data_IF_262512048274
#
_entry.id   IF_262512048274
#
_cell.length_a   1.000
_cell.length_b   1.000
_cell.length_c   1.000
_cell.angle_alpha   90.00
_cell.angle_beta   90.00
_cell.angle_gamma   90.00
#
_symmetry.space_group_name_H-M   'P 1'
#
loop_
_entity.id
_entity.type
_entity.pdbx_description
1 polymer ?
#
# COMPACT_ATOMS: atom_id res chain seq x y z
N UNK A 1 44.22 -21.26 23.20
CA UNK A 1 43.82 -20.66 24.68
C UNK A 1 43.20 -19.32 23.70
N UNK A 2 42.39 -19.52 24.59
CA UNK A 2 41.34 -18.21 24.07
C UNK A 2 42.39 -16.78 24.88
N UNK A 3 42.90 -15.63 23.99
CA UNK A 3 42.83 -14.75 24.67
C UNK A 3 42.08 -13.95 25.54
N UNK A 4 42.66 -13.33 26.87
CA UNK A 4 41.82 -12.41 27.84
C UNK A 4 40.54 -11.81 27.03
N UNK A 5 41.18 -10.93 25.79
CA UNK A 5 40.34 -10.04 25.51
C UNK A 5 39.10 -10.63 24.61
N UNK A 6 39.72 -11.60 23.83
CA UNK A 6 38.20 -11.99 22.86
C UNK A 6 37.00 -12.51 24.24
N UNK A 7 37.66 -13.12 25.14
CA UNK A 7 36.39 -13.52 26.04
C UNK A 7 36.02 -12.35 26.78
N UNK A 8 36.90 -11.17 27.16
CA UNK A 8 36.09 -10.00 27.19
C UNK A 8 34.86 -9.55 26.54
N UNK A 9 35.44 -9.82 25.26
CA UNK A 9 34.41 -9.01 24.39
C UNK A 9 33.59 -9.92 24.03
N UNK A 10 33.49 -11.19 23.97
CA UNK A 10 32.03 -11.75 23.93
C UNK A 10 31.13 -11.83 25.32
N UNK A 11 31.19 -11.81 26.15
CA UNK A 11 30.86 -11.10 27.51
C UNK A 11 30.55 -10.18 27.42
N UNK A 12 30.74 -9.12 26.82
CA UNK A 12 30.81 -8.02 26.83
C UNK A 12 29.58 -7.52 25.56
N UNK A 13 29.77 -8.55 24.53
CA UNK A 13 28.44 -8.65 23.20
C UNK A 13 27.06 -8.95 24.07
N UNK A 14 27.52 -10.42 25.39
CA UNK A 14 26.25 -10.79 25.61
C UNK A 14 25.22 -9.84 26.74
N UNK A 15 26.22 -9.18 27.22
CA UNK A 15 25.60 -8.05 27.91
C UNK A 15 24.71 -6.95 27.21
N UNK A 16 25.32 -6.79 25.96
CA UNK A 16 25.24 -5.60 25.41
C UNK A 16 23.76 -5.83 24.70
N UNK A 17 23.80 -6.97 24.36
CA UNK A 17 22.29 -7.80 23.54
C UNK A 17 21.44 -7.75 24.74
N UNK A 18 21.95 -8.27 25.47
CA UNK A 18 20.71 -7.80 26.82
C UNK A 18 20.29 -7.41 27.11
N UNK A 19 21.11 -6.01 27.59
CA UNK A 19 20.62 -4.89 27.77
C UNK A 19 19.93 -4.05 26.86
N UNK A 20 20.08 -3.86 25.52
CA UNK A 20 19.45 -3.58 24.22
C UNK A 20 18.21 -3.99 24.13
N UNK A 21 17.71 -5.52 24.31
CA UNK A 21 16.52 -6.13 24.39
C UNK A 21 15.97 -5.72 25.83
N UNK A 22 16.20 -5.69 26.79
CA UNK A 22 15.94 -4.95 28.15
C UNK A 22 15.03 -3.82 28.09
N UNK A 23 15.84 -2.96 27.17
CA UNK A 23 15.63 -1.54 27.39
C UNK A 23 14.55 -1.34 26.93
N UNK A 24 14.38 -1.93 25.65
CA UNK A 24 13.27 -1.51 24.66
C UNK A 24 12.25 -2.40 25.59
N UNK A 25 12.25 -3.66 26.13
CA UNK A 25 11.28 -4.01 27.23
C UNK A 25 10.71 -3.33 28.03
N UNK A 26 11.76 -2.44 29.27
CA UNK A 26 11.50 -1.26 30.06
C UNK A 26 10.70 -0.41 29.57
N UNK A 27 10.88 0.15 28.42
CA UNK A 27 10.45 1.72 27.46
C UNK A 27 8.71 1.08 27.45
N UNK A 28 8.75 -0.15 26.62
CA UNK A 28 7.26 -0.50 26.14
C UNK A 28 6.63 -0.43 27.10
N UNK A 29 6.72 -0.73 28.74
CA UNK A 29 5.65 -0.99 29.67
C UNK A 29 5.63 0.06 30.84
N UNK A 30 6.15 1.13 29.86
CA UNK A 30 6.33 2.38 30.93
C UNK A 30 5.01 2.84 31.63
N UNK A 31 4.30 2.61 32.25
CA UNK A 31 3.46 3.01 33.20
C UNK A 31 3.74 3.11 34.22
N UNK A 32 4.35 4.40 35.07
CA UNK A 32 5.02 4.49 36.34
C UNK A 32 4.45 3.68 37.43
N UNK A 33 3.30 3.39 36.97
CA UNK A 33 2.56 2.60 38.58
C UNK A 33 2.36 0.87 38.50
N UNK A 34 3.20 0.48 37.05
CA UNK A 34 3.25 -1.27 36.93
C UNK A 34 4.82 -1.66 37.70
N UNK A 35 4.75 -2.58 38.23
CA UNK A 35 6.17 -3.47 38.51
C UNK A 35 6.30 -4.11 37.30
N UNK A 36 7.71 -4.03 36.63
CA UNK A 36 8.30 -4.58 35.47
C UNK A 36 9.21 -5.70 36.33
N UNK A 37 8.40 -6.95 36.07
CA UNK A 37 8.92 -8.16 36.39
C UNK A 37 10.57 -8.49 35.55
N UNK A 38 10.84 -7.80 34.46
CA UNK A 38 12.57 -8.05 33.73
C UNK A 38 12.66 -6.54 33.37
N UNK A 39 13.04 -5.49 33.65
CA UNK A 39 14.15 -4.45 32.90
C UNK A 39 15.35 -4.71 32.35
N UNK A 40 15.65 -3.66 32.11
CA UNK A 40 16.92 -3.74 31.20
C UNK A 40 18.28 -4.39 31.56
N UNK A 41 18.34 -4.59 33.21
CA UNK A 41 19.45 -5.10 34.26
C UNK A 41 18.76 -6.59 33.91
N UNK A 42 17.43 -6.72 34.25
CA UNK A 42 17.45 -8.82 33.96
C UNK A 42 17.63 -8.87 32.78
N UNK A 43 17.42 -8.71 31.78
CA UNK A 43 18.14 -9.24 30.57
C UNK A 43 19.33 -9.05 30.03
N UNK A 44 20.00 -7.87 30.82
CA UNK A 44 21.86 -7.87 30.34
C UNK A 44 22.16 -9.51 31.45
N UNK A 45 21.65 -9.54 32.63
CA UNK A 45 21.85 -10.65 33.47
C UNK A 45 21.55 -11.91 32.59
N UNK A 46 20.49 -12.12 31.81
CA UNK A 46 19.99 -13.31 31.06
C UNK A 46 21.24 -13.65 29.90
N UNK A 47 21.22 -12.30 29.33
CA UNK A 47 22.80 -12.44 28.17
C UNK A 47 23.77 -13.05 29.38
N UNK A 48 24.16 -12.24 29.67
CA UNK A 48 25.42 -12.78 30.80
C UNK A 48 25.33 -14.09 31.00
N UNK A 49 24.21 -14.69 31.57
CA UNK A 49 23.88 -16.44 32.20
C UNK A 49 23.86 -16.95 31.13
N UNK A 50 23.52 -17.34 29.74
CA UNK A 50 23.72 -17.62 28.57
C UNK A 50 25.35 -17.95 28.19
N UNK A 51 25.66 -17.07 28.09
CA UNK A 51 27.46 -16.78 27.88
C UNK A 51 28.10 -17.65 28.86
N UNK A 52 27.53 -17.55 30.33
CA UNK A 52 28.23 -18.51 31.51
C UNK A 52 27.77 -19.94 31.62
N UNK A 53 26.54 -20.30 31.11
CA UNK A 53 25.79 -20.91 30.47
C UNK A 53 26.62 -22.42 29.64
N UNK A 54 26.95 -21.53 28.52
CA UNK A 54 27.67 -21.54 27.36
C UNK A 54 29.42 -22.37 27.82
N UNK A 55 30.01 -21.18 28.69
CA UNK A 55 31.28 -21.71 29.23
C UNK A 55 31.27 -22.52 29.93
N UNK A 56 30.79 -22.79 31.13
CA UNK A 56 30.36 -24.03 31.99
C UNK A 56 30.26 -25.19 31.26
N UNK A 57 29.66 -25.44 30.01
CA UNK A 57 29.59 -26.85 29.05
C UNK A 57 30.83 -27.09 28.43
N UNK A 58 31.48 -26.04 27.98
CA UNK A 58 32.74 -26.60 27.14
C UNK A 58 33.38 -26.36 28.24
N UNK A 59 34.07 -25.99 29.35
CA UNK A 59 34.88 -26.04 30.01
C UNK A 59 34.37 -27.71 30.83
N UNK A 60 33.57 -28.09 31.08
CA UNK A 60 33.03 -29.53 31.78
C UNK A 60 33.03 -30.65 30.38
N UNK A 61 33.29 -30.39 29.53
CA UNK A 61 32.91 -30.88 28.20
C UNK A 61 31.48 -31.69 28.45
N UNK A 62 30.38 -31.13 28.85
CA UNK A 62 29.35 -32.02 28.91
C UNK A 62 28.46 -31.06 29.01
N UNK A 63 27.55 -31.40 27.79
CA UNK A 63 26.38 -30.61 27.51
C UNK A 63 25.26 -30.38 28.51
N UNK A 64 24.91 -31.41 29.32
CA UNK A 64 24.26 -31.53 30.53
C UNK A 64 24.39 -30.56 31.51
N UNK A 65 25.44 -29.20 32.03
CA UNK A 65 25.78 -28.15 32.35
C UNK A 65 25.04 -27.13 31.53
N UNK A 66 24.91 -27.04 30.47
CA UNK A 66 24.31 -26.54 29.83
C UNK A 66 22.87 -26.39 29.94
N UNK A 67 21.75 -27.45 30.11
CA UNK A 67 20.56 -28.12 29.84
C UNK A 67 20.65 -27.60 31.62
N UNK A 68 21.48 -27.84 32.54
CA UNK A 68 20.99 -27.88 33.79
C UNK A 68 20.77 -26.21 34.24
N UNK A 69 21.19 -25.21 33.41
CA UNK A 69 21.39 -23.79 34.07
C UNK A 69 20.42 -23.63 32.88
N UNK A 70 19.95 -24.07 31.52
CA UNK A 70 18.61 -23.21 31.10
C UNK A 70 17.85 -24.00 31.57
N UNK A 71 17.66 -24.81 32.62
CA UNK A 71 16.62 -25.27 32.85
C UNK A 71 16.31 -24.64 34.41
N UNK A 72 17.18 -24.26 35.69
CA UNK A 72 17.16 -23.24 36.15
C UNK A 72 16.63 -22.00 36.22
N UNK A 73 16.76 -21.45 34.47
CA UNK A 73 16.54 -20.29 34.16
C UNK A 73 14.98 -20.52 33.45
N UNK A 74 14.91 -21.63 33.34
CA UNK A 74 13.45 -21.59 32.50
C UNK A 74 12.35 -22.12 34.09
N UNK A 75 12.58 -22.67 34.54
CA UNK A 75 11.75 -22.58 36.05
C UNK A 75 11.26 -21.38 36.66
N UNK A 76 12.73 -20.38 36.63
CA UNK A 76 12.23 -18.74 37.07
C UNK A 76 11.61 -17.90 36.25
N UNK A 77 11.54 -18.19 34.84
CA UNK A 77 10.68 -17.93 33.60
C UNK A 77 9.35 -18.17 34.14
N UNK A 78 9.16 -19.81 34.05
CA UNK A 78 7.97 -20.29 34.31
C UNK A 78 7.20 -19.63 35.66
N UNK A 79 7.98 -19.56 36.56
CA UNK A 79 7.52 -18.83 37.72
C UNK A 79 6.72 -17.65 37.38
N UNK A 80 7.56 -16.97 36.96
CA UNK A 80 7.33 -15.69 36.65
C UNK A 80 5.98 -15.20 36.02
N UNK A 81 5.97 -16.20 34.83
CA UNK A 81 4.52 -16.01 34.14
C UNK A 81 3.65 -16.43 35.03
N UNK A 82 3.97 -17.63 35.93
CA UNK A 82 2.38 -18.45 36.05
C UNK A 82 2.27 -16.92 37.22
N UNK A 83 3.45 -15.97 37.95
CA UNK A 83 2.55 -15.01 38.58
C UNK A 83 1.78 -13.93 37.74
N UNK A 84 2.31 -13.48 36.76
CA UNK A 84 1.48 -12.28 36.13
C UNK A 84 0.24 -12.94 35.22
N UNK A 85 0.19 -13.93 35.03
CA UNK A 85 -1.01 -14.72 34.42
C UNK A 85 -1.95 -14.81 35.24
N UNK A 86 -1.86 -15.37 36.68
CA UNK A 86 -2.52 -14.39 38.12
C UNK A 86 -3.29 -13.75 38.48
N UNK A 87 -1.86 -12.75 38.40
CA UNK A 87 -2.27 -10.43 37.83
C UNK A 87 -3.33 -10.37 36.94
N UNK A 88 -3.25 -11.43 35.87
CA UNK A 88 -4.51 -11.00 34.49
C UNK A 88 -3.99 -10.65 33.51
N UNK A 89 -2.43 -10.60 33.61
CA UNK A 89 -1.14 -9.75 32.54
C UNK A 89 -1.00 -10.92 32.14
N UNK A 90 -1.59 -11.62 30.92
CA UNK A 90 -1.11 -12.96 29.96
C UNK A 90 -0.87 -12.07 28.51
N UNK A 91 0.86 -12.40 28.92
CA UNK A 91 1.34 -12.28 27.45
C UNK A 91 2.62 -13.40 27.45
N UNK A 92 3.09 -14.12 26.60
CA UNK A 92 4.04 -14.56 26.14
C UNK A 92 5.40 -14.20 25.35
N UNK A 93 5.20 -13.00 24.72
CA UNK A 93 6.18 -11.90 24.12
C UNK A 93 7.66 -11.89 25.33
N UNK A 94 7.56 -11.53 26.45
CA UNK A 94 8.67 -11.53 27.30
C UNK A 94 9.43 -12.82 27.96
N UNK A 95 8.81 -13.87 27.71
CA UNK A 95 9.49 -15.24 28.11
C UNK A 95 10.06 -15.31 27.08
N UNK A 96 9.83 -15.20 25.52
CA UNK A 96 10.34 -15.53 24.52
C UNK A 96 11.55 -14.43 23.86
N UNK A 97 11.73 -13.41 24.41
CA UNK A 97 12.29 -12.85 24.72
C UNK A 97 14.13 -12.98 25.58
N UNK A 98 13.72 -14.04 26.96
CA UNK A 98 14.29 -14.33 27.90
C UNK A 98 15.00 -15.32 27.58
N UNK A 99 14.28 -16.11 26.64
CA UNK A 99 14.88 -17.39 26.41
C UNK A 99 15.52 -16.95 24.77
N UNK A 100 15.33 -15.63 24.04
CA UNK A 100 16.19 -15.67 23.13
C UNK A 100 16.98 -14.90 23.65
N UNK A 101 17.53 -13.96 24.70
CA UNK A 101 18.59 -13.25 25.28
C UNK A 101 19.59 -14.01 25.90
N UNK A 102 19.28 -15.33 26.41
CA UNK A 102 19.71 -16.32 26.97
C UNK A 102 20.61 -16.82 25.86
N UNK A 103 19.92 -17.36 25.04
CA UNK A 103 20.24 -18.06 23.20
C UNK A 103 21.49 -17.11 23.14
N UNK A 104 21.16 -15.65 22.63
CA UNK A 104 22.28 -15.14 22.06
C UNK A 104 23.63 -14.66 23.16
N UNK A 105 23.50 -15.08 24.60
CA UNK A 105 24.60 -15.12 25.07
C UNK A 105 25.65 -16.14 24.83
N UNK A 106 25.11 -17.25 24.63
CA UNK A 106 25.70 -18.66 24.44
C UNK A 106 26.03 -18.05 22.95
N UNK A 107 25.39 -17.85 21.50
CA UNK A 107 26.12 -17.80 20.67
C UNK A 107 27.03 -16.89 20.54
N UNK A 108 27.09 -15.46 21.52
CA UNK A 108 27.74 -14.58 21.53
C UNK A 108 29.69 -15.52 22.28
N UNK A 109 29.17 -16.51 23.41
CA UNK A 109 30.45 -17.49 23.40
C UNK A 109 30.92 -18.48 22.79
N UNK A 110 30.48 -18.96 22.35
CA UNK A 110 30.69 -19.69 20.89
C UNK A 110 31.23 -19.18 19.43
N UNK A 111 31.70 -17.83 20.05
CA UNK A 111 32.08 -17.17 18.89
C UNK A 111 31.47 -16.68 17.60
N UNK A 112 29.77 -16.84 17.84
CA UNK A 112 29.22 -16.85 16.64
C UNK A 112 28.43 -15.16 16.58
N UNK A 113 29.50 -14.13 17.02
CA UNK A 113 29.56 -12.88 17.38
C UNK A 113 28.26 -12.00 16.13
N UNK A 114 28.19 -12.43 15.29
CA UNK A 114 27.62 -11.72 13.95
C UNK A 114 26.10 -11.80 13.95
N UNK A 115 26.15 -13.25 14.19
CA UNK A 115 24.26 -14.23 14.31
C UNK A 115 23.75 -13.41 15.49
N UNK A 116 24.62 -13.27 16.77
CA UNK A 116 24.50 -13.10 18.13
C UNK A 116 23.59 -11.64 18.19
N UNK A 117 24.55 -10.75 17.41
CA UNK A 117 23.76 -9.39 17.56
C UNK A 117 23.08 -9.06 16.30
N UNK A 118 23.02 -9.83 15.04
CA UNK A 118 21.81 -9.88 14.49
C UNK A 118 20.15 -10.33 14.82
N UNK A 119 20.31 -11.14 15.82
CA UNK A 119 19.44 -11.96 16.28
C UNK A 119 19.37 -10.86 17.40
N UNK A 120 19.96 -10.33 18.31
CA UNK A 120 19.61 -9.33 19.59
C UNK A 120 18.85 -8.14 18.86
N UNK A 121 19.20 -7.68 17.67
CA UNK A 121 19.02 -6.37 17.17
C UNK A 121 17.73 -6.41 16.44
N UNK A 122 17.03 -7.88 15.63
CA UNK A 122 15.96 -7.85 15.42
C UNK A 122 15.09 -8.09 15.70
N UNK A 123 15.57 -8.96 17.42
CA UNK A 123 14.18 -9.29 18.03
C UNK A 123 13.98 -7.90 18.96
N UNK A 124 14.87 -7.04 19.08
CA UNK A 124 14.38 -5.56 19.88
C UNK A 124 13.83 -5.14 18.90
N UNK A 125 14.21 -4.99 17.61
CA UNK A 125 13.43 -4.15 16.44
C UNK A 125 12.14 -4.65 16.23
N UNK A 126 11.74 -6.22 16.64
CA UNK A 126 10.90 -6.67 16.73
C UNK A 126 9.69 -6.47 17.99
N UNK A 127 10.31 -6.05 18.73
CA UNK A 127 9.85 -5.78 19.95
C UNK A 127 9.58 -4.34 20.07
N UNK A 128 10.07 -3.63 19.18
CA UNK A 128 9.65 -2.26 19.36
C UNK A 128 8.84 -1.96 18.75
N UNK A 129 8.16 -2.51 17.44
CA UNK A 129 7.17 -2.32 15.91
C UNK A 129 5.86 -2.64 17.18
N UNK A 130 5.79 -3.60 18.45
CA UNK A 130 4.48 -3.91 18.88
C UNK A 130 3.88 -2.50 19.07
N UNK A 131 4.17 -1.41 19.63
CA UNK A 131 3.38 -0.28 19.98
C UNK A 131 2.83 0.14 18.81
N UNK A 132 3.30 0.24 17.44
CA UNK A 132 2.48 0.87 16.46
C UNK A 132 1.54 -0.27 16.27
N UNK A 133 2.10 -2.06 15.60
CA UNK A 133 1.06 -3.04 15.69
C UNK A 133 -0.27 -2.89 16.35
N UNK A 134 -0.08 -2.85 17.64
CA UNK A 134 -1.20 -2.76 18.36
C UNK A 134 -2.40 -1.38 18.01
N UNK A 135 -1.60 -0.49 17.65
CA UNK A 135 -2.42 0.82 17.29
C UNK A 135 -3.19 0.53 16.46
N UNK A 136 -2.04 0.16 15.11
CA UNK A 136 -2.62 -0.56 14.11
C UNK A 136 -3.71 -1.81 13.54
N UNK A 137 -3.72 -3.06 14.39
CA UNK A 137 -4.65 -3.66 14.97
C UNK A 137 -6.09 -2.97 15.47
N UNK A 138 -5.61 -2.32 16.45
CA UNK A 138 -6.91 -1.86 16.80
C UNK A 138 -7.70 -1.08 15.94
N UNK A 139 -7.26 -0.31 15.22
CA UNK A 139 -7.61 0.66 14.31
C UNK A 139 -8.24 -0.11 12.56
N UNK A 140 -8.31 -1.95 12.27
CA UNK A 140 -8.55 -2.15 11.49
C UNK A 140 -10.06 -2.72 11.94
N UNK A 141 -10.87 -2.56 11.00
CA UNK A 141 -11.96 -2.66 11.25
C UNK A 141 -12.44 -4.15 10.41
N UNK A 142 -13.87 -4.82 10.76
CA UNK A 142 -14.03 -6.00 10.17
C UNK A 142 -13.92 -6.27 8.40
N UNK A 143 -14.55 -4.60 7.70
CA UNK A 143 -14.76 -4.52 6.49
C UNK A 143 -12.67 -4.35 5.66
N UNK A 144 -11.80 -3.47 6.93
CA UNK A 144 -10.70 -4.02 6.55
C UNK A 144 -9.71 -5.46 6.22
N UNK A 145 -10.04 -6.03 7.51
CA UNK A 145 -9.82 -7.56 7.12
C UNK A 145 -10.16 -8.24 5.96
N UNK A 146 -11.28 -8.05 5.81
CA UNK A 146 -12.06 -8.86 4.32
C UNK A 146 -11.49 -8.43 3.19
N UNK A 147 -11.49 -7.12 3.33
CA UNK A 147 -10.42 -6.08 2.06
C UNK A 147 -9.29 -7.15 1.73
N UNK A 148 -8.65 -6.73 2.79
CA UNK A 148 -7.08 -7.81 2.44
C UNK A 148 -7.18 -9.16 2.42
N UNK A 149 -7.77 -9.85 2.86
CA UNK A 149 -8.75 -11.32 2.53
C UNK A 149 -8.75 -11.77 1.29
N UNK A 150 -9.78 -10.65 0.66
CA UNK A 150 -10.33 -10.67 -1.08
C UNK A 150 -9.04 -10.38 -1.90
N UNK A 151 -8.22 -9.44 -1.51
CA UNK A 151 -7.09 -9.27 -2.48
C UNK A 151 -6.51 -10.54 -2.12
N UNK A 152 -5.95 -10.97 -1.19
CA UNK A 152 -5.33 -12.28 -1.14
C UNK A 152 -5.69 -13.78 -1.81
N UNK A 153 -6.88 -13.45 -1.36
CA UNK A 153 -7.96 -14.56 -2.81
C UNK A 153 -7.64 -14.01 -3.99
N UNK A 154 -8.14 -12.92 -4.52
CA UNK A 154 -8.05 -13.07 -6.42
C UNK A 154 -6.20 -13.06 -6.39
N UNK A 155 -5.51 -12.63 -5.83
CA UNK A 155 -4.25 -12.87 -6.04
C UNK A 155 -3.40 -14.40 -5.79
N UNK A 156 -3.57 -14.40 -4.43
CA UNK A 156 -2.50 -15.67 -4.64
C UNK A 156 -3.57 -17.05 -4.72
N UNK A 157 -4.50 -17.03 -4.62
CA UNK A 157 -5.91 -18.57 -5.25
C UNK A 157 -6.29 -18.12 -6.46
N UNK A 158 -6.66 -17.50 -6.71
CA UNK A 158 -7.33 -17.19 -8.23
C UNK A 158 -6.43 -17.17 -8.95
N UNK A 159 -5.40 -16.19 -9.06
CA UNK A 159 -4.72 -15.90 -10.08
C UNK A 159 -4.18 -17.55 -10.81
N UNK A 160 -3.15 -17.82 -10.23
CA UNK A 160 -2.67 -19.28 -10.23
C UNK A 160 -3.04 -20.32 -11.06
N UNK A 161 -4.01 -20.47 -10.35
CA UNK A 161 -5.53 -21.59 -11.37
C UNK A 161 -5.24 -21.04 -12.67
N UNK A 162 -5.73 -19.71 -12.97
CA UNK A 162 -6.52 -19.08 -14.24
C UNK A 162 -5.51 -20.00 -15.17
N UNK A 163 -5.75 -20.07 -16.64
CA UNK A 163 -5.27 -20.98 -17.63
C UNK A 163 -4.21 -19.43 -18.69
N UNK A 164 -3.07 -19.77 -18.54
CA UNK A 164 -1.86 -18.61 -19.24
C UNK A 164 -2.53 -18.89 -20.98
N UNK A 165 -3.55 -19.06 -21.31
CA UNK A 165 -3.52 -19.40 -23.07
C UNK A 165 -4.65 -18.39 -23.27
N UNK A 166 -4.54 -18.01 -24.61
CA UNK A 166 -6.19 -16.82 -25.27
C UNK A 166 -7.14 -18.10 -25.27
N UNK A 167 -7.99 -17.78 -25.14
CA UNK A 167 -9.70 -18.61 -25.35
C UNK A 167 -9.83 -18.78 -26.88
N UNK A 168 -9.96 -17.67 -27.33
CA UNK A 168 -10.38 -17.32 -28.83
C UNK A 168 -9.08 -17.50 -29.83
N UNK A 169 -9.76 -18.10 -31.10
CA UNK A 169 -8.64 -18.24 -32.31
C UNK A 169 -8.71 -17.10 -32.56
N UNK A 170 -7.16 -16.82 -33.91
CA UNK A 170 -6.82 -16.02 -34.63
C UNK A 170 -7.99 -15.10 -35.42
N UNK A 171 -8.69 -13.83 -35.15
CA UNK A 171 -7.79 -12.98 -34.85
C UNK A 171 -8.34 -12.19 -33.55
N UNK A 172 -9.00 -12.94 -32.33
CA UNK A 172 -9.03 -12.39 -31.18
C UNK A 172 -8.33 -13.16 -30.40
N UNK A 173 -7.85 -13.49 -29.98
CA UNK A 173 -7.17 -13.80 -29.38
C UNK A 173 -5.81 -13.28 -28.71
N UNK A 174 -6.56 -12.02 -28.35
CA UNK A 174 -6.29 -11.14 -27.26
C UNK A 174 -6.93 -11.35 -25.59
N UNK A 175 -7.86 -12.35 -25.75
CA UNK A 175 -8.50 -12.72 -24.63
C UNK A 175 -8.11 -14.11 -23.75
N UNK A 176 -6.83 -13.40 -22.99
CA UNK A 176 -6.06 -14.14 -21.66
C UNK A 176 -6.40 -13.96 -20.52
N UNK A 177 -6.94 -15.22 -19.87
CA UNK A 177 -7.72 -15.15 -18.75
C UNK A 177 -6.81 -14.53 -17.35
N UNK A 178 -5.23 -14.93 -17.84
CA UNK A 178 -4.60 -14.82 -16.97
C UNK A 178 -3.68 -13.33 -16.58
N UNK A 179 -3.49 -13.18 -17.95
CA UNK A 179 -3.70 -11.57 -18.18
C UNK A 179 -4.43 -10.63 -17.69
N UNK A 180 -5.69 -11.13 -17.89
CA UNK A 180 -7.25 -10.33 -17.67
C UNK A 180 -7.08 -10.04 -15.86
N UNK A 181 -6.80 -11.29 -15.51
CA UNK A 181 -6.88 -11.56 -14.14
C UNK A 181 -5.87 -10.75 -13.49
N UNK A 182 -4.86 -10.77 -14.35
CA UNK A 182 -3.40 -10.11 -13.67
C UNK A 182 -3.60 -8.46 -13.49
N UNK A 183 -4.07 -7.92 -14.36
CA UNK A 183 -4.69 -6.71 -14.52
C UNK A 183 -5.88 -6.34 -13.30
N UNK A 184 -6.88 -7.32 -13.21
CA UNK A 184 -7.88 -7.14 -12.05
C UNK A 184 -6.90 -7.16 -10.81
N UNK A 185 -6.16 -7.91 -10.83
CA UNK A 185 -5.03 -7.90 -9.28
C UNK A 185 -4.30 -6.70 -8.98
N UNK A 186 -3.67 -6.13 -10.21
CA UNK A 186 -2.92 -5.14 -10.31
C UNK A 186 -3.57 -3.33 -10.03
N UNK A 187 -4.86 -3.40 -10.41
CA UNK A 187 -5.82 -2.24 -10.34
C UNK A 187 -6.10 -2.43 -8.71
N UNK A 188 -6.66 -3.40 -8.42
CA UNK A 188 -6.69 -3.93 -7.46
C UNK A 188 -5.80 -3.53 -6.41
N UNK A 189 -4.69 -3.62 -6.43
CA UNK A 189 -3.42 -3.97 -5.76
C UNK A 189 -3.18 -2.08 -5.83
N UNK A 190 -3.48 -1.13 -6.52
CA UNK A 190 -2.73 -0.12 -6.28
C UNK A 190 -4.16 0.73 -5.85
N UNK A 191 -5.37 0.52 -5.95
CA UNK A 191 -6.70 0.91 -5.16
C UNK A 191 -6.40 0.64 -4.06
N UNK A 192 -6.32 -0.65 -3.12
CA UNK A 192 -6.01 -0.92 -2.00
C UNK A 192 -4.91 -0.30 -1.10
N UNK A 193 -3.84 0.14 -1.63
CA UNK A 193 -2.90 0.65 -1.41
C UNK A 193 -3.23 2.12 -1.00
N UNK A 194 -3.90 2.86 -2.01
CA UNK A 194 -4.76 3.64 -1.44
C UNK A 194 -5.86 3.92 -0.39
N UNK A 195 -6.09 3.07 -0.03
CA UNK A 195 -7.30 2.65 1.04
C UNK A 195 -6.43 2.35 2.71
N UNK A 196 -5.48 1.62 2.42
CA UNK A 196 -4.42 1.34 3.47
C UNK A 196 -3.74 2.85 4.03
N UNK A 197 -3.40 3.47 2.96
CA UNK A 197 -2.51 4.49 3.16
C UNK A 197 -3.93 5.52 4.10
N UNK A 198 -5.26 5.67 3.38
CA UNK A 198 -6.15 6.44 4.74
C UNK A 198 -6.05 5.76 5.95
N UNK A 199 -6.23 4.49 6.20
CA UNK A 199 -6.03 3.80 7.42
C UNK A 199 -5.26 4.62 7.91
N UNK A 200 -4.09 4.50 7.94
CA UNK A 200 -2.40 4.86 8.52
C UNK A 200 -2.38 6.61 8.35
N UNK A 201 -2.77 7.36 7.95
CA UNK A 201 -3.09 8.57 7.58
C UNK A 201 -3.73 9.23 8.13
N UNK A 202 -4.92 8.93 8.73
CA UNK A 202 -5.99 8.81 9.60
C UNK A 202 -6.98 9.76 8.66
N UNK A 203 -8.27 9.53 9.12
CA UNK A 203 -9.83 9.89 8.45
C UNK A 203 -9.70 11.93 8.66
N UNK A 204 -9.46 12.01 9.84
CA UNK A 204 -9.26 13.42 10.14
C UNK A 204 -8.45 14.38 9.52
N UNK A 205 -8.70 14.28 8.14
CA UNK A 205 -7.20 15.40 7.23
C UNK A 205 -7.95 16.18 6.51
N UNK A 206 -7.30 17.43 5.87
CA UNK A 206 -7.35 17.86 5.29
C UNK A 206 -8.27 17.74 3.99
N UNK A 207 -9.73 18.16 3.77
CA UNK A 207 -10.40 18.22 2.65
C UNK A 207 -9.68 17.49 1.39
N UNK A 208 -8.38 18.64 0.89
CA UNK A 208 -7.44 18.01 0.09
C UNK A 208 -6.43 16.46 -0.26
N UNK A 209 -6.04 16.28 1.09
CA UNK A 209 -5.71 14.74 1.35
C UNK A 209 -6.54 13.83 1.14
N UNK A 210 -7.28 14.14 1.50
CA UNK A 210 -8.91 13.08 1.38
C UNK A 210 -9.20 12.93 0.45
N UNK A 211 -8.75 13.98 -0.85
CA UNK A 211 -9.09 13.88 -1.88
C UNK A 211 -8.30 13.27 -2.94
N UNK A 212 -6.74 13.59 -2.39
CA UNK A 212 -5.80 12.51 -2.82
C UNK A 212 -6.02 11.39 -2.29
N UNK A 213 -5.83 10.86 -1.55
CA UNK A 213 -6.20 9.27 -0.93
C UNK A 213 -7.56 8.50 -1.49
N UNK A 214 -8.95 9.30 -1.63
CA UNK A 214 -9.65 8.93 -2.45
C UNK A 214 -9.56 8.95 -3.73
N UNK A 215 -8.53 9.63 -4.40
CA UNK A 215 -8.27 9.65 -5.75
C UNK A 215 -7.26 8.34 -6.63
N UNK A 216 -6.42 8.16 -5.03
CA UNK A 216 -5.49 6.50 -5.84
C UNK A 216 -6.77 5.48 -5.52
N UNK A 217 -8.05 5.52 -4.57
CA UNK A 217 -9.08 4.52 -4.67
C UNK A 217 -10.09 4.52 -5.94
N UNK A 218 -10.58 5.45 -6.24
CA UNK A 218 -11.39 5.97 -7.10
C UNK A 218 -11.93 7.40 -7.23
N UNK A 219 -11.34 8.45 -7.82
CA UNK A 219 -11.78 9.69 -8.70
C UNK A 219 -12.93 10.00 -8.75
N UNK A 220 -13.68 8.92 -9.45
CA UNK A 220 -15.05 9.20 -9.50
C UNK A 220 -15.95 9.10 -7.79
N UNK A 221 -15.66 8.38 -7.68
CA UNK A 221 -16.35 8.29 -5.75
C UNK A 221 -16.12 9.53 -5.46
N UNK A 222 -15.22 10.16 -5.09
CA UNK A 222 -14.52 11.46 -4.83
C UNK A 222 -15.28 12.68 -5.45
N UNK A 223 -15.68 12.22 -6.98
CA UNK A 223 -16.44 13.37 -7.71
C UNK A 223 -17.56 13.15 -7.25
N UNK A 224 -18.52 12.40 -6.93
CA UNK A 224 -19.57 12.66 -7.06
C UNK A 224 -19.93 12.53 -5.55
N UNK A 225 -19.39 12.26 -4.64
CA UNK A 225 -19.48 13.03 -3.07
C UNK A 225 -19.06 14.16 -2.60
N UNK A 226 -18.33 14.66 -3.62
CA UNK A 226 -17.78 16.09 -2.63
C UNK A 226 -18.52 16.96 -3.51
N UNK A 227 -19.46 16.36 -4.58
CA UNK A 227 -20.41 17.34 -5.69
C UNK A 227 -21.57 16.79 -4.98
N UNK A 228 -21.93 16.00 -4.16
CA UNK A 228 -23.49 16.19 -3.47
C UNK A 228 -23.23 17.11 -2.41
N UNK A 229 -22.45 16.97 -1.44
CA UNK A 229 -21.53 17.67 -0.49
C UNK A 229 -21.95 19.00 -0.42
N UNK A 230 -20.86 19.64 -1.45
CA UNK A 230 -21.28 20.65 -1.68
C UNK A 230 -22.30 21.67 -2.36
N UNK A 231 -23.61 21.04 -2.10
CA UNK A 231 -24.75 21.31 -2.03
C UNK A 231 -25.41 22.28 -0.63
N UNK A 232 -25.05 21.01 0.59
CA UNK A 232 -25.05 20.83 1.60
C UNK A 232 -24.34 21.84 2.73
N UNK A 233 -23.01 21.95 2.08
CA UNK A 233 -21.81 23.00 2.74
C UNK A 233 -21.42 23.65 1.91
N UNK A 234 -21.87 24.96 1.16
CA UNK A 234 -21.55 25.99 0.81
C UNK A 234 -20.20 26.83 0.45
N UNK A 235 -20.04 26.69 1.69
CA UNK A 235 -18.52 27.76 2.22
C UNK A 235 -17.22 26.65 2.43
N UNK A 236 -17.36 24.94 1.43
CA UNK A 236 -16.31 24.70 1.62
C UNK A 236 -16.47 24.02 0.21
N UNK A 237 -17.49 24.59 -0.74
CA UNK A 237 -17.12 24.50 -2.21
C UNK A 237 -15.96 24.28 -2.65
N UNK A 238 -14.89 25.30 -2.30
CA UNK A 238 -13.79 25.56 -3.13
C UNK A 238 -12.42 24.67 -2.58
N UNK A 239 -12.61 24.05 -1.19
CA UNK A 239 -12.20 22.83 -0.76
C UNK A 239 -12.52 21.38 -1.47
N UNK A 240 -14.14 21.55 -1.83
CA UNK A 240 -14.44 20.17 -2.50
C UNK A 240 -13.89 20.24 -3.55
N UNK A 241 -13.93 21.65 -4.70
CA UNK A 241 -13.47 22.23 -5.81
C UNK A 241 -12.05 21.52 -5.92
N UNK A 242 -11.05 21.75 -5.11
CA UNK A 242 -9.72 21.37 -5.17
C UNK A 242 -9.31 20.02 -4.67
N UNK A 243 -10.06 19.24 -3.59
CA UNK A 243 -10.16 17.68 -3.10
C UNK A 243 -10.56 16.74 -4.81
N UNK A 244 -11.51 17.52 -5.79
CA UNK A 244 -12.11 16.55 -6.90
C UNK A 244 -10.86 16.61 -7.93
N UNK A 245 -9.96 17.89 -7.95
CA UNK A 245 -9.09 18.21 -9.02
C UNK A 245 -7.92 17.63 -8.77
N UNK A 246 -7.81 17.52 -7.30
CA UNK A 246 -6.34 16.36 -6.82
C UNK A 246 -6.87 14.97 -7.34
N UNK A 247 -7.65 14.37 -6.93
CA UNK A 247 -8.01 13.19 -7.19
C UNK A 247 -8.65 12.98 -8.84
N UNK A 248 -8.26 13.89 -9.47
CA UNK A 248 -8.19 13.84 -11.30
C UNK A 248 -6.75 14.25 -11.58
N UNK A 249 -5.85 14.92 -10.73
CA UNK A 249 -4.06 14.54 -10.99
C UNK A 249 -4.02 13.51 -10.69
N UNK A 250 -4.47 12.70 -9.28
CA UNK A 250 -4.33 11.15 -9.42
C UNK A 250 -4.38 9.95 -10.41
N UNK A 251 -5.40 10.52 -10.79
CA UNK A 251 -5.96 9.85 -11.91
C UNK A 251 -4.36 9.60 -12.87
N UNK A 252 -4.14 11.12 -13.80
CA UNK A 252 -3.24 10.80 -14.46
C UNK A 252 -1.89 10.36 -14.42
N UNK A 253 -1.57 10.63 -13.06
CA UNK A 253 -0.16 9.82 -12.37
C UNK A 253 -0.29 8.05 -12.78
N UNK A 254 -1.95 7.89 -12.44
CA UNK A 254 -2.01 6.33 -12.16
C UNK A 254 -2.30 5.97 -14.03
N UNK A 255 -2.74 6.80 -14.38
CA UNK A 255 -2.30 6.05 -16.11
C UNK A 255 -1.20 5.97 -16.57
N UNK A 256 0.27 6.83 -16.31
CA UNK A 256 1.18 6.61 -16.65
C UNK A 256 1.60 5.70 -16.25
N UNK A 257 1.47 5.22 -14.54
CA UNK A 257 2.11 3.92 -13.91
C UNK A 257 1.60 2.45 -14.48
N UNK A 258 0.07 2.61 -14.87
CA UNK A 258 -0.14 1.70 -16.17
C UNK A 258 0.18 1.06 -17.01
N UNK A 259 0.55 2.24 -18.05
CA UNK A 259 1.27 2.41 -19.12
C UNK A 259 2.93 1.73 -19.22
N UNK A 260 3.34 2.57 -17.72
CA UNK A 260 5.00 1.64 -17.44
C UNK A 260 4.88 0.70 -17.17
N UNK A 261 3.65 0.06 -16.52
CA UNK A 261 3.90 -1.57 -15.67
C UNK A 261 3.69 -2.28 -17.29
N UNK A 262 2.43 -1.93 -17.62
CA UNK A 262 2.27 -3.10 -18.65
C UNK A 262 2.95 -3.35 -20.24
N UNK A 263 3.47 -1.69 -20.49
CA UNK A 263 4.10 -1.69 -21.41
C UNK A 263 5.24 -0.33 -21.59
N UNK A 264 6.46 -0.53 -21.24
CA UNK A 264 7.52 0.54 -20.86
C UNK A 264 7.19 1.84 -21.97
N UNK A 265 7.83 0.90 -23.23
CA UNK A 265 7.80 1.84 -24.48
C UNK A 265 6.51 2.86 -25.29
N UNK A 266 5.80 2.68 -24.86
CA UNK A 266 4.58 3.57 -24.84
C UNK A 266 4.39 4.49 -24.14
N UNK A 267 5.33 4.58 -23.13
CA UNK A 267 5.55 6.15 -22.09
C UNK A 267 6.07 6.40 -23.08
N UNK A 268 6.84 6.77 -23.66
CA UNK A 268 7.35 7.73 -24.41
C UNK A 268 6.50 8.66 -25.30
N UNK A 269 5.57 8.05 -26.02
CA UNK A 269 4.69 8.95 -26.26
C UNK A 269 3.75 9.57 -25.44
N UNK A 270 3.26 8.59 -24.55
CA UNK A 270 2.43 9.23 -23.62
C UNK A 270 2.42 9.84 -22.59
N UNK A 271 3.38 10.07 -22.22
CA UNK A 271 3.95 10.89 -20.62
C UNK A 271 4.11 12.77 -21.30
N UNK A 272 3.50 12.94 -22.35
CA UNK A 272 3.93 14.47 -22.16
C UNK A 272 2.79 14.68 -22.55
N UNK A 273 1.36 14.21 -23.06
CA UNK A 273 0.18 14.66 -23.08
C UNK A 273 -0.14 14.94 -21.44
N UNK A 274 -0.20 13.47 -20.74
CA UNK A 274 -0.35 13.51 -19.58
C UNK A 274 -0.33 13.84 -18.70
N UNK A 275 1.19 14.01 -18.34
CA UNK A 275 1.93 14.80 -17.38
C UNK A 275 1.45 16.17 -17.83
N UNK A 276 1.41 16.91 -18.87
CA UNK A 276 1.15 18.30 -18.72
C UNK A 276 -0.49 18.50 -18.47
N UNK A 277 -1.36 17.67 -18.79
CA UNK A 277 -2.74 17.43 -18.13
C UNK A 277 -2.35 17.73 -17.05
N UNK A 278 -1.68 17.22 -16.05
CA UNK A 278 -1.82 16.37 -14.88
C UNK A 278 -0.97 17.34 -13.96
N UNK A 279 0.01 18.22 -14.64
CA UNK A 279 0.79 19.27 -14.00
C UNK A 279 -0.02 20.60 -13.83
N UNK A 280 -0.62 20.89 -15.04
CA UNK A 280 -2.16 21.74 -15.12
C UNK A 280 -2.94 21.62 -13.68
N UNK A 281 -3.44 20.35 -13.84
CA UNK A 281 -4.47 20.03 -12.44
C UNK A 281 -3.93 20.46 -11.30
N UNK A 282 -2.63 20.02 -10.73
CA UNK A 282 -1.73 20.15 -9.69
C UNK A 282 -0.98 21.70 -9.49
N UNK A 283 -1.46 22.60 -10.71
CA UNK A 283 -0.96 23.91 -10.30
C UNK A 283 -2.52 24.72 -10.14
N UNK A 284 -3.46 24.37 -10.47
CA UNK A 284 -4.60 24.62 -10.09
C UNK A 284 -4.61 24.14 -9.11
N UNK A 285 -4.65 22.78 -8.10
CA UNK A 285 -4.46 22.81 -6.89
C UNK A 285 -3.72 23.79 -5.94
N UNK A 286 -2.66 23.82 -6.33
CA UNK A 286 -1.89 24.86 -5.50
C UNK A 286 -2.80 26.14 -5.45
N UNK A 287 -2.63 27.04 -6.74
CA UNK A 287 -3.58 27.95 -7.03
C UNK A 287 -4.95 28.01 -5.64
N UNK A 288 -5.53 26.86 -5.46
CA UNK A 288 -6.88 27.12 -4.92
C UNK A 288 -6.36 27.03 -3.42
N UNK A 289 -5.48 25.83 -3.05
CA UNK A 289 -4.69 25.66 -1.72
C UNK A 289 -4.40 27.05 -0.65
N UNK A 290 -3.54 27.57 -2.22
CA UNK A 290 -3.80 29.23 -1.48
C UNK A 290 -4.38 30.19 -1.39
N UNK A 291 -5.77 30.13 -2.32
CA UNK A 291 -6.45 30.86 -2.27
C UNK A 291 -7.36 30.81 -1.40
N UNK A 292 -7.28 29.30 -0.25
CA UNK A 292 -8.31 28.95 0.47
C UNK A 292 -7.81 30.21 2.46
N UNK A 293 -8.63 30.50 2.91
CA UNK A 293 -8.22 30.77 4.59
C UNK A 293 -8.62 29.75 5.37
N UNK A 294 -9.59 28.71 5.13
CA UNK A 294 -10.24 27.87 5.88
C UNK A 294 -9.52 26.26 6.36
N UNK A 295 -8.76 26.17 7.33
CA UNK A 295 -8.36 24.50 7.57
C UNK A 295 -9.55 23.60 8.29
N UNK A 296 -10.68 23.54 7.25
CA UNK A 296 -11.52 22.90 7.80
C UNK A 296 -11.47 20.85 7.48
N UNK A 297 -11.49 20.38 8.10
CA UNK A 297 -11.52 18.98 8.20
C UNK A 297 -12.73 18.42 7.20
N UNK A 298 -12.20 17.29 6.40
CA UNK A 298 -12.70 16.89 5.72
C UNK A 298 -12.80 15.42 5.92
N UNK A 299 -14.07 14.47 6.21
CA UNK A 299 -14.71 13.51 6.58
C UNK A 299 -15.34 12.89 5.06
N UNK A 300 -14.39 11.41 4.66
CA UNK A 300 -15.74 10.83 3.51
C UNK A 300 -15.39 9.46 4.36
N UNK A 301 -16.62 8.74 4.33
CA UNK A 301 -16.86 7.55 4.39
C UNK A 301 -16.56 6.51 3.42
N UNK A 302 -15.30 6.23 3.15
CA UNK A 302 -14.68 5.13 2.23
C UNK A 302 -15.45 4.11 2.72
N UNK A 303 -16.30 3.53 2.11
CA UNK A 303 -16.96 2.01 1.60
C UNK A 303 -15.83 1.23 1.46
N UNK A 304 -15.84 -0.06 1.84
CA UNK A 304 -14.56 -1.19 1.28
C UNK A 304 -14.93 -1.17 -0.11
N UNK A 305 -13.75 -1.11 -1.21
CA UNK A 305 -13.95 -0.59 -2.50
C UNK A 305 -14.16 -2.15 -3.19
N UNK A 306 -13.73 -3.27 -2.16
CA UNK A 306 -12.98 -4.48 -2.79
C UNK A 306 -14.18 -5.19 -1.81
N UNK A 307 -14.66 -5.88 -3.14
CA UNK A 307 -15.57 -6.75 -2.78
C UNK A 307 -15.05 -7.67 -3.93
N UNK A 308 -14.94 -9.51 -4.25
CA UNK A 308 -15.08 -10.25 -5.08
C UNK A 308 -15.79 -10.23 -6.38
N UNK A 309 -16.98 -9.70 -5.76
CA UNK A 309 -18.03 -9.18 -7.87
C UNK A 309 -17.18 -8.01 -8.05
N UNK A 310 -16.75 -6.91 -7.54
CA UNK A 310 -16.24 -5.50 -8.14
C UNK A 310 -14.48 -6.15 -8.78
N UNK A 311 -14.31 -7.06 -8.56
CA UNK A 311 -13.11 -7.47 -9.19
C UNK A 311 -13.37 -8.28 -10.39
N UNK A 312 -14.20 -9.07 -9.98
CA UNK A 312 -15.24 -9.75 -11.39
C UNK A 312 -15.71 -8.69 -12.67
N UNK A 313 -16.60 -7.63 -12.04
CA UNK A 313 -16.92 -6.83 -13.18
C UNK A 313 -15.75 -6.14 -13.62
N UNK A 314 -14.93 -5.91 -13.39
CA UNK A 314 -13.74 -5.17 -13.34
C UNK A 314 -12.94 -6.26 -14.98
N UNK A 315 -12.54 -7.43 -14.18
CA UNK A 315 -12.43 -8.16 -15.27
C UNK A 315 -13.04 -8.52 -16.29
N UNK A 316 -14.62 -8.36 -16.54
CA UNK A 316 -15.06 -8.68 -17.13
C UNK A 316 -15.34 -7.29 -18.47
N UNK A 317 -15.31 -6.26 -17.48
CA UNK A 317 -15.43 -4.75 -18.66
C UNK A 317 -13.85 -4.86 -19.09
N UNK A 318 -12.79 -5.10 -18.62
CA UNK A 318 -11.38 -5.16 -19.41
C UNK A 318 -11.62 -5.51 -20.18
N UNK A 319 -12.09 -7.36 -20.30
CA UNK A 319 -11.97 -8.30 -21.49
C UNK A 319 -13.27 -7.89 -22.23
N UNK A 320 -14.29 -7.45 -21.91
CA UNK A 320 -15.34 -6.70 -23.05
C UNK A 320 -14.59 -5.42 -23.68
N UNK A 321 -14.04 -4.52 -23.05
CA UNK A 321 -12.89 -3.56 -24.23
C UNK A 321 -12.11 -4.12 -25.04
N UNK A 322 -11.24 -5.01 -24.09
CA UNK A 322 -9.95 -5.49 -25.07
C UNK A 322 -10.51 -6.12 -26.38
N UNK A 323 -12.12 -6.72 -26.60
CA UNK A 323 -12.37 -7.28 -27.85
C UNK A 323 -12.95 -6.19 -28.49
N UNK A 324 -13.71 -5.18 -27.57
CA UNK A 324 -14.31 -4.13 -28.41
C UNK A 324 -13.31 -3.30 -29.13
N UNK A 325 -12.32 -3.23 -28.86
CA UNK A 325 -11.42 -2.49 -28.91
C UNK A 325 -10.71 -3.10 -30.46
N UNK A 326 -10.28 -3.89 -30.03
CA UNK A 326 -9.56 -5.37 -31.34
C UNK A 326 -10.97 -5.13 -32.29
N UNK A 327 -12.31 -5.68 -32.14
CA UNK A 327 -13.42 -5.75 -33.12
C UNK A 327 -13.39 -4.03 -34.03
N UNK A 328 -13.44 -3.19 -33.31
CA UNK A 328 -13.59 -1.87 -33.91
C UNK A 328 -12.42 -1.77 -34.41
N UNK A 329 -11.16 -1.95 -33.97
CA UNK A 329 -9.88 -1.59 -34.88
C UNK A 329 -9.73 -2.10 -35.92
N UNK A 330 -10.12 -3.77 -36.43
CA UNK A 330 -10.75 -4.14 -37.70
C UNK A 330 -11.54 -3.88 -38.45
N UNK A 331 -12.53 -3.72 -38.10
CA UNK A 331 -13.93 -3.27 -38.78
C UNK A 331 -13.85 -1.58 -39.14
N UNK A 332 -13.17 -1.27 -38.42
CA UNK A 332 -13.36 0.49 -38.52
C UNK A 332 -12.09 1.18 -38.63
N UNK A 333 -11.14 0.91 -38.62
CA UNK A 333 -9.78 0.76 -38.44
C UNK A 333 -9.43 1.65 -37.67
N UNK A 334 -8.65 2.56 -38.02
CA UNK A 334 -8.20 3.52 -36.66
C UNK A 334 -9.62 4.31 -36.15
N UNK A 335 -10.24 4.99 -36.61
CA UNK A 335 -11.37 5.45 -36.28
C UNK A 335 -11.78 5.11 -35.46
N UNK A 336 -12.58 3.76 -35.71
CA UNK A 336 -13.15 2.65 -34.60
C UNK A 336 -12.39 2.54 -33.51
N UNK A 337 -11.10 2.37 -33.50
CA UNK A 337 -10.30 2.31 -32.15
C UNK A 337 -10.58 3.85 -31.25
N UNK A 338 -10.06 5.02 -31.92
CA UNK A 338 -10.74 6.18 -31.25
C UNK A 338 -12.25 6.11 -31.04
N UNK A 339 -12.77 6.00 -31.52
CA UNK A 339 -14.11 6.08 -30.97
C UNK A 339 -14.80 4.81 -29.84
N UNK A 340 -14.35 3.76 -29.69
CA UNK A 340 -14.11 2.77 -28.89
C UNK A 340 -13.27 3.20 -27.26
N UNK A 341 -12.51 3.87 -27.63
CA UNK A 341 -11.92 4.44 -26.55
C UNK A 341 -12.77 5.48 -25.80
N UNK A 342 -12.73 6.79 -26.49
CA UNK A 342 -13.88 7.18 -25.90
C UNK A 342 -14.81 6.97 -25.15
N UNK A 343 -15.81 6.29 -25.88
CA UNK A 343 -16.73 5.19 -25.34
C UNK A 343 -16.41 4.38 -23.94
N UNK A 344 -15.31 3.62 -24.02
CA UNK A 344 -14.92 3.13 -23.35
C UNK A 344 -14.04 4.21 -22.01
N UNK A 345 -14.04 5.05 -22.12
CA UNK A 345 -13.20 6.17 -21.72
C UNK A 345 -14.31 6.44 -20.27
N UNK A 346 -15.54 6.55 -20.64
CA UNK A 346 -16.83 6.82 -20.09
C UNK A 346 -17.13 6.63 -18.66
N UNK A 347 -16.60 5.33 -19.14
CA UNK A 347 -17.27 3.90 -17.87
C UNK A 347 -15.54 4.21 -16.79
N UNK A 348 -14.72 3.45 -17.57
CA UNK A 348 -13.55 3.29 -16.65
C UNK A 348 -12.45 3.33 -17.87
N UNK A 349 -11.21 4.11 -17.37
CA UNK A 349 -10.28 5.07 -18.12
C UNK A 349 -9.23 4.21 -18.16
N UNK A 350 -9.03 2.92 -16.67
CA UNK A 350 -8.20 2.08 -16.63
C UNK A 350 -8.36 0.68 -17.53
N UNK A 351 -9.25 0.79 -17.54
CA UNK A 351 -9.77 -0.46 -18.32
C UNK A 351 -8.96 -0.86 -19.80
N UNK A 352 -9.59 0.88 -20.33
CA UNK A 352 -9.36 1.11 -22.13
C UNK A 352 -7.17 1.68 -22.01
N UNK A 353 -6.77 2.16 -20.66
CA UNK A 353 -5.44 1.96 -20.74
C UNK A 353 -4.54 0.91 -20.86
N UNK A 354 -4.75 0.03 -20.00
CA UNK A 354 -4.44 -1.32 -20.02
C UNK A 354 -4.51 -2.07 -21.14
N UNK A 355 -5.71 -2.31 -21.60
CA UNK A 355 -6.91 -2.74 -23.39
C UNK A 355 -5.43 -2.54 -24.31
N UNK A 356 -5.24 -0.94 -24.31
CA UNK A 356 -4.17 -0.28 -25.44
C UNK A 356 -2.75 -0.82 -24.99
N UNK A 357 -2.48 -0.79 -24.09
CA UNK A 357 -1.01 -1.11 -23.35
C UNK A 357 -0.83 -2.91 -23.90
N UNK A 358 -1.51 -3.50 -23.24
CA UNK A 358 -1.72 -4.70 -24.37
C UNK A 358 -1.47 -5.74 -25.56
N UNK A 359 -2.68 -4.48 -26.44
CA UNK A 359 -2.32 -4.56 -28.01
C UNK A 359 -1.65 -4.13 -28.29
N UNK A 360 -0.75 -2.71 -28.08
CA UNK A 360 0.85 -2.50 -28.43
C UNK A 360 1.31 -3.47 -28.06
N UNK A 361 1.91 -3.87 -26.94
CA UNK A 361 3.00 -4.89 -26.41
C UNK A 361 2.51 -6.16 -27.31
N UNK A 362 1.42 -6.51 -27.80
CA UNK A 362 1.58 -8.05 -28.36
C UNK A 362 1.46 -7.61 -30.51
N UNK A 363 1.45 -5.98 -30.68
CA UNK A 363 2.10 -5.79 -31.74
C UNK A 363 0.90 -5.69 -32.73
N UNK A 364 -0.23 -5.76 -31.76
CA UNK A 364 -1.61 -6.06 -32.63
C UNK A 364 -1.91 -4.41 -33.30
N UNK A 365 -1.49 -3.71 -32.40
CA UNK A 365 -1.99 -1.63 -32.55
C UNK A 365 -0.41 -1.23 -32.33
N UNK A 366 -0.38 -0.12 -33.36
CA UNK A 366 1.11 0.85 -33.62
C UNK A 366 1.29 1.49 -32.34
N UNK A 367 2.52 1.88 -31.22
CA UNK A 367 2.33 2.52 -30.19
C UNK A 367 2.05 3.94 -30.58
N UNK A 368 1.97 4.73 -31.55
CA UNK A 368 1.24 6.08 -31.68
C UNK A 368 -0.48 5.98 -31.44
N UNK A 369 -0.89 5.10 -32.13
CA UNK A 369 -2.42 4.67 -31.96
C UNK A 369 -3.20 4.10 -30.92
N UNK A 370 -2.23 3.10 -30.39
CA UNK A 370 -2.50 3.10 -28.69
C UNK A 370 -2.42 4.91 -27.66
N UNK A 371 -1.11 4.86 -27.82
CA UNK A 371 -1.08 5.83 -27.26
C UNK A 371 -2.29 7.27 -27.22
N UNK A 372 -2.36 7.74 -28.69
CA UNK A 372 -3.74 8.54 -28.92
C UNK A 372 -4.83 7.65 -28.31
N UNK A 373 -5.48 6.83 -28.19
CA UNK A 373 -6.28 6.35 -27.91
C UNK A 373 -6.68 6.38 -26.43
N UNK A 374 -5.15 6.16 -25.88
CA UNK A 374 -5.53 6.18 -23.76
C UNK A 374 -5.17 8.06 -24.19
N UNK A 375 -4.71 8.54 -24.50
CA UNK A 375 -5.09 10.24 -23.91
C UNK A 375 -6.39 10.65 -24.69
N UNK A 376 -7.24 10.05 -25.58
CA UNK A 376 -8.63 10.27 -25.66
C UNK A 376 -9.35 9.99 -25.36
N UNK A 377 -9.22 8.79 -24.14
CA UNK A 377 -10.09 8.20 -23.13
C UNK A 377 -9.59 8.67 -22.34
N UNK A 378 -8.80 9.20 -21.24
CA UNK A 378 -8.05 10.18 -20.10
C UNK A 378 -9.37 11.11 -20.64
N UNK A 379 -9.06 11.89 -21.81
CA UNK A 379 -9.50 13.27 -21.73
C UNK A 379 -11.53 12.63 -21.82
N UNK A 380 -12.15 11.85 -22.32
CA UNK A 380 -12.99 11.37 -22.30
C UNK A 380 -13.73 11.09 -20.90
N UNK A 381 -12.82 10.38 -19.70
CA UNK A 381 -13.19 10.29 -18.52
C UNK A 381 -13.55 11.49 -17.57
N UNK A 382 -12.26 12.62 -17.98
CA UNK A 382 -12.03 13.82 -17.19
C UNK A 382 -13.35 14.46 -17.36
N UNK A 383 -14.15 14.89 -19.09
CA UNK A 383 -14.73 15.48 -19.65
C UNK A 383 -16.13 14.86 -18.61
N UNK A 384 -16.39 13.48 -18.48
CA UNK A 384 -17.68 13.22 -18.19
C UNK A 384 -17.64 13.19 -16.65
N UNK A 385 -16.25 13.25 -16.03
CA UNK A 385 -16.26 13.13 -14.15
C UNK A 385 -16.64 15.09 -14.32
N UNK A 386 -15.85 15.75 -15.24
CA UNK A 386 -16.38 17.15 -14.95
C UNK A 386 -17.72 17.62 -15.37
N UNK A 387 -18.53 16.96 -15.89
CA UNK A 387 -19.78 16.85 -16.18
C UNK A 387 -20.66 16.81 -15.31
N UNK A 388 -20.59 15.56 -14.85
CA UNK A 388 -21.00 15.08 -13.50
C UNK A 388 -20.94 16.01 -12.32
N UNK A 389 -19.86 16.18 -11.93
CA UNK A 389 -19.43 17.69 -11.18
C UNK A 389 -20.49 18.83 -11.41
N UNK A 390 -20.37 19.45 -12.61
CA UNK A 390 -21.17 20.59 -12.88
C UNK A 390 -22.63 19.97 -13.13
N UNK A 391 -23.18 19.30 -13.13
CA UNK A 391 -24.37 18.70 -13.18
C UNK A 391 -24.74 18.76 -11.44
N UNK A 392 -24.49 17.94 -10.67
CA UNK A 392 -24.78 17.88 -9.19
C UNK A 392 -24.24 18.82 -8.27
N UNK A 393 -23.04 19.40 -8.87
CA UNK A 393 -22.80 20.28 -7.66
C UNK A 393 -22.97 21.65 -7.39
N UNK A 394 -22.77 22.26 -6.39
CA UNK A 394 -23.42 23.54 -6.20
C UNK A 394 -22.81 24.56 -7.18
N UNK A 395 -23.61 25.76 -7.19
CA UNK A 395 -23.40 26.68 -7.66
C UNK A 395 -21.79 27.41 -7.51
N UNK A 396 -21.24 27.56 -6.48
CA UNK A 396 -19.76 27.82 -6.57
C UNK A 396 -18.86 27.08 -6.25
N UNK A 397 -19.36 25.55 -6.50
CA UNK A 397 -18.02 24.40 -7.00
C UNK A 397 -17.92 24.24 -8.25
N UNK A 398 -19.02 24.92 -9.23
CA UNK A 398 -18.90 25.17 -10.61
C UNK A 398 -18.39 25.66 -11.24
N UNK A 399 -17.98 26.69 -10.63
CA UNK A 399 -17.28 27.69 -11.87
C UNK A 399 -15.67 27.50 -11.47
N UNK A 400 -14.89 26.94 -10.50
CA UNK A 400 -13.77 26.44 -9.93
C UNK A 400 -13.25 24.95 -11.33
N UNK A 401 -14.43 24.30 -10.79
CA UNK A 401 -14.43 22.99 -11.27
C UNK A 401 -14.23 23.26 -13.41
N UNK A 402 -15.41 24.18 -13.51
CA UNK A 402 -15.05 24.04 -15.54
C UNK A 402 -13.96 25.12 -16.18
N UNK A 403 -12.53 25.77 -15.06
CA UNK A 403 -11.63 25.77 -15.22
C UNK A 403 -11.12 24.55 -14.96
N UNK A 404 -10.86 24.21 -13.89
CA UNK A 404 -10.07 22.85 -13.88
C UNK A 404 -10.49 21.91 -15.33
N UNK A 405 -11.46 21.62 -15.83
CA UNK A 405 -11.73 20.76 -16.16
C UNK A 405 -11.31 21.18 -18.33
N UNK A 406 -12.01 22.47 -18.56
CA UNK A 406 -11.10 23.43 -19.28
C UNK A 406 -9.64 23.36 -19.75
N UNK A 407 -9.17 23.40 -18.89
CA UNK A 407 -7.55 23.68 -18.97
C UNK A 407 -6.92 22.61 -18.88
N UNK A 408 -7.36 21.23 -17.99
CA UNK A 408 -6.70 20.15 -18.12
C UNK A 408 -6.73 19.48 -19.86
N UNK A 409 -8.24 19.81 -20.56
CA UNK A 409 -8.80 19.01 -21.64
C UNK A 409 -8.13 20.00 -22.92
N UNK A 410 -7.97 21.11 -22.52
CA UNK A 410 -7.06 22.00 -23.66
C UNK A 410 -5.50 21.42 -23.77
N UNK A 411 -4.85 21.62 -22.65
CA UNK A 411 -3.63 21.17 -22.51
C UNK A 411 -3.66 19.93 -22.93
N UNK A 412 -4.27 18.73 -22.61
CA UNK A 412 -4.27 17.29 -22.69
C UNK A 412 -4.45 17.37 -24.82
N UNK A 413 -5.79 17.55 -25.26
CA UNK A 413 -5.99 17.79 -26.58
C UNK A 413 -4.63 17.96 -27.44
N UNK A 414 -4.26 19.68 -26.90
CA UNK A 414 -3.39 20.28 -27.60
C UNK A 414 -2.17 19.74 -27.63
N UNK A 415 -1.70 19.00 -26.57
CA UNK A 415 -0.26 18.23 -26.32
C UNK A 415 -0.21 16.91 -27.09
N UNK A 416 -1.37 16.06 -27.50
CA UNK A 416 -1.92 14.70 -28.19
C UNK A 416 -1.64 15.34 -29.57
N UNK A 417 -1.26 16.12 -30.10
CA UNK A 417 -1.43 16.33 -31.59
C UNK A 417 0.30 16.84 -31.96
N UNK A 418 0.80 16.67 -30.90
CA UNK A 418 2.36 16.23 -30.93
C UNK A 418 3.27 14.79 -31.14
N UNK A 419 1.76 14.09 -31.12
CA UNK A 419 2.12 12.47 -30.94
C UNK A 419 1.34 12.19 -32.79
#
# INVERSE_FOLDING_TARGET
>A
MMENTDLFLRFGVALAIGFLIGLQREFAHGDPDRDIIAGERTFALFGLAGALAAMAADELNSALAFVGIILIFGAFITAAYLVDARKGQVGLTTEVAIVIAITTGSLAYWGYLTLALAIGIATTVMLSVKLETDRFARSLTREDISAALQLAVISAIVLPILPNQSFLPPPFDVLNPFKIWLMVVFISGISFLGYVAIKVIGPEQGIGITGFLGGLVSSTAVTLSFSERSNREPDLSKPFALAITVAWTVMFARVLVEVGVVYQPLLELVWIPITASGLVGLFYCLYLYFSQRTAEKGDIDFSNPFDLGSAIKFGLLYGLVLLVSRAAQMYLGDTGLYISSIISGIADVDAITLSMAELSKTGVIAMPKAALAIILATMSNTAVKGGIALMIGGKALRKPLLFAILMMLAVGISTALLI
#
